data_IF_438842221529
#
_entry.id   IF_438842221529
#
_cell.length_a   1.000
_cell.length_b   1.000
_cell.length_c   1.000
_cell.angle_alpha   90.00
_cell.angle_beta   90.00
_cell.angle_gamma   90.00
#
_symmetry.space_group_name_H-M   'P 1'
#
loop_
_entity.id
_entity.type
_entity.pdbx_description
1 polymer ?
#
# COMPACT_ATOMS: atom_id res chain seq x y z
N UNK A 1 -6.79 16.28 9.29
CA UNK A 1 -6.35 15.07 9.64
C UNK A 1 -5.42 15.28 7.99
N UNK A 2 -4.03 15.48 8.34
CA UNK A 2 -3.32 15.68 6.89
C UNK A 2 -2.90 14.36 5.74
N UNK A 3 -2.77 15.27 4.74
CA UNK A 3 -2.91 14.22 3.80
C UNK A 3 -1.66 13.19 3.63
N UNK A 4 -1.72 12.15 2.91
CA UNK A 4 -0.22 11.09 3.31
C UNK A 4 0.35 11.55 2.35
N UNK A 5 1.86 11.84 2.25
CA UNK A 5 2.73 11.84 1.68
C UNK A 5 4.23 10.50 1.68
N UNK A 6 4.81 10.88 0.54
CA UNK A 6 5.68 9.69 0.71
C UNK A 6 6.63 9.29 2.13
N UNK A 7 6.87 10.68 2.67
CA UNK A 7 7.69 10.73 3.85
C UNK A 7 6.86 10.45 5.31
N UNK A 8 5.65 10.62 5.22
CA UNK A 8 4.56 10.36 6.08
C UNK A 8 4.51 8.78 6.32
N UNK A 9 4.48 7.96 4.78
CA UNK A 9 4.10 6.80 4.51
C UNK A 9 5.84 5.90 5.22
N UNK A 10 6.56 6.32 4.86
CA UNK A 10 8.36 5.77 4.77
C UNK A 10 7.98 5.06 6.33
N UNK A 11 7.81 5.87 7.20
CA UNK A 11 7.59 5.91 8.86
C UNK A 11 7.06 4.30 9.28
N UNK A 12 6.45 3.81 8.47
CA UNK A 12 5.15 2.72 8.61
C UNK A 12 6.01 1.71 7.80
N UNK A 13 6.97 1.72 6.81
CA UNK A 13 7.64 0.64 6.14
C UNK A 13 8.34 -0.17 6.17
N UNK A 14 8.36 -0.60 7.84
CA UNK A 14 9.05 -1.31 8.66
C UNK A 14 10.37 -2.21 7.75
N UNK A 15 10.70 -1.80 7.24
CA UNK A 15 11.78 -2.18 6.15
C UNK A 15 11.82 -2.62 4.74
N UNK A 16 10.40 -2.50 4.21
CA UNK A 16 9.96 -2.51 2.66
C UNK A 16 10.81 -2.05 1.96
N UNK A 17 10.85 -3.00 0.48
CA UNK A 17 11.48 -2.15 -0.49
C UNK A 17 10.45 -1.31 -1.24
N UNK A 18 9.52 -0.60 -0.64
CA UNK A 18 8.94 0.54 -1.15
C UNK A 18 9.79 1.55 -1.46
N UNK A 19 10.01 2.22 -2.62
CA UNK A 19 10.87 3.24 -3.16
C UNK A 19 9.97 4.74 -2.85
N UNK A 20 10.41 5.42 -2.95
CA UNK A 20 9.84 6.83 -2.89
C UNK A 20 8.78 7.04 -4.01
N UNK A 21 8.83 6.61 -5.01
CA UNK A 21 8.23 7.17 -6.35
C UNK A 21 7.09 5.95 -6.08
N UNK A 22 7.18 5.00 -5.36
CA UNK A 22 5.81 3.74 -5.22
C UNK A 22 5.13 4.70 -4.01
N UNK A 23 6.05 4.90 -2.93
CA UNK A 23 5.76 5.63 -1.86
C UNK A 23 4.01 6.92 -2.07
N UNK A 24 4.78 7.70 -3.10
CA UNK A 24 4.11 8.93 -3.81
C UNK A 24 2.81 8.12 -4.17
N UNK A 25 3.05 7.04 -4.70
CA UNK A 25 1.82 6.53 -5.43
C UNK A 25 0.72 6.17 -4.68
N UNK A 26 1.65 5.35 -3.72
CA UNK A 26 0.62 4.64 -2.00
C UNK A 26 -0.13 5.58 -1.87
N UNK A 27 0.55 6.89 -1.33
CA UNK A 27 -0.36 8.10 -0.76
C UNK A 27 -1.66 8.63 -1.50
N UNK A 28 -0.67 9.06 -3.15
CA UNK A 28 -2.12 9.32 -4.08
C UNK A 28 -2.88 8.54 -4.10
N UNK A 29 -3.19 6.70 -3.90
CA UNK A 29 -3.96 6.08 -4.14
C UNK A 29 -4.86 6.19 -2.81
N UNK A 30 -4.34 6.41 -1.44
CA UNK A 30 -5.14 6.40 -0.39
C UNK A 30 -5.84 7.82 -0.28
N UNK A 31 -5.18 8.72 -0.58
CA UNK A 31 -5.82 10.00 -0.56
C UNK A 31 -7.04 10.43 -1.23
N UNK A 32 -7.52 9.25 -2.33
CA UNK A 32 -8.74 9.64 -3.39
C UNK A 32 -9.71 9.16 -1.94
N UNK A 33 -9.48 9.04 -0.75
CA UNK A 33 -10.71 8.51 0.42
C UNK A 33 -11.71 7.03 -0.19
N UNK A 34 -11.53 6.49 -1.27
CA UNK A 34 -11.92 5.51 -1.64
C UNK A 34 -10.94 3.78 -0.93
N UNK A 35 -11.98 3.39 -0.85
CA UNK A 35 -11.55 1.86 -0.35
C UNK A 35 -10.46 1.03 -1.52
N UNK A 36 -9.23 1.14 -0.89
CA UNK A 36 -8.12 0.55 -1.46
C UNK A 36 -7.95 -0.83 -1.79
N UNK A 37 -8.09 -1.83 -2.78
CA UNK A 37 -7.82 -2.80 -2.64
C UNK A 37 -6.03 -2.81 -2.78
N UNK A 38 -5.61 -3.89 -2.22
CA UNK A 38 -4.06 -3.63 -2.05
C UNK A 38 -3.51 -4.84 -3.12
N UNK A 39 -4.17 -5.76 -3.21
CA UNK A 39 -4.09 -6.45 -4.78
C UNK A 39 -4.22 -5.11 -5.80
N UNK A 40 -5.18 -4.80 -5.58
CA UNK A 40 -5.40 -4.06 -7.45
C UNK A 40 -4.27 -3.09 -7.04
N UNK A 41 -3.88 -2.37 -5.84
CA UNK A 41 -2.77 -1.62 -6.12
C UNK A 41 -1.54 -2.12 -6.53
N UNK A 42 -0.99 -3.60 -6.04
CA UNK A 42 -0.10 -3.89 -6.13
C UNK A 42 0.18 -3.96 -8.08
N UNK A 43 -0.86 -4.63 -8.34
CA UNK A 43 -0.68 -4.95 -9.98
C UNK A 43 -0.60 -3.63 -10.79
N UNK A 44 -1.36 -2.48 -10.21
CA UNK A 44 -1.26 -1.02 -10.98
C UNK A 44 0.30 -0.75 -10.51
N UNK A 45 1.03 -0.79 -9.45
CA UNK A 45 2.41 -0.59 -9.01
C UNK A 45 3.06 -1.47 -10.28
N UNK A 46 2.58 -2.91 -10.08
CA UNK A 46 3.45 -3.76 -11.40
C UNK A 46 3.25 -3.35 -12.67
N UNK A 47 2.12 -2.27 -13.31
CA UNK A 47 2.21 -2.28 -14.59
C UNK A 47 3.28 -0.96 -14.76
N UNK A 48 2.73 0.14 -13.36
CA UNK A 48 3.38 1.36 -13.54
C UNK A 48 4.51 1.72 -13.46
N UNK A 49 5.33 0.54 -12.79
CA UNK A 49 6.93 0.67 -12.36
C UNK A 49 7.72 -0.28 -13.16
N UNK A 50 9.02 0.09 -13.64
CA UNK A 50 9.54 -1.26 -14.29
C UNK A 50 10.73 -1.78 -13.14
N UNK A 51 10.99 -1.49 -11.95
CA UNK A 51 11.81 -1.78 -10.85
C UNK A 51 11.90 -3.08 -10.59
N UNK A 52 13.00 -4.30 -10.96
CA UNK A 52 12.93 -5.87 -10.85
C UNK A 52 12.04 -6.62 -9.93
N UNK A 53 12.31 -5.74 -8.16
CA UNK A 53 11.58 -6.19 -7.06
C UNK A 53 10.23 -6.00 -7.24
N UNK A 54 9.80 -4.66 -8.11
CA UNK A 54 8.32 -4.35 -8.44
C UNK A 54 7.87 -5.52 -9.13
N UNK A 55 8.23 -6.29 -10.49
CA UNK A 55 8.00 -7.31 -11.33
C UNK A 55 7.88 -8.53 -10.60
N UNK A 56 8.21 -8.94 -9.48
CA UNK A 56 8.38 -10.12 -8.91
C UNK A 56 7.02 -10.12 -8.49
N UNK A 57 7.15 -12.09 -9.14
CA UNK A 57 6.39 -12.60 -7.76
C UNK A 57 6.54 -13.30 -7.43
N UNK A 58 5.31 -14.02 -6.55
CA UNK A 58 5.53 -14.87 -5.39
C UNK A 58 5.39 -16.35 -6.05
N UNK A 59 5.69 -17.38 -5.68
CA UNK A 59 5.54 -18.84 -6.15
C UNK A 59 4.35 -18.92 -6.65
N UNK A 60 3.39 -18.19 -5.75
CA UNK A 60 1.83 -18.77 -6.44
C UNK A 60 1.38 -17.46 -6.96
N UNK A 61 2.59 -16.67 -7.96
CA UNK A 61 1.64 -15.81 -8.55
C UNK A 61 1.24 -14.24 -7.94
N UNK A 62 1.01 -14.01 -6.97
CA UNK A 62 1.09 -12.98 -6.51
C UNK A 62 2.06 -11.59 -6.93
N UNK A 63 1.69 -10.57 -6.99
CA UNK A 63 2.78 -9.62 -6.68
C UNK A 63 3.92 -9.77 -5.43
N UNK A 64 4.85 -9.28 -5.44
CA UNK A 64 5.89 -9.50 -3.85
C UNK A 64 5.82 -8.25 -3.49
N UNK A 65 5.25 -6.98 -4.00
CA UNK A 65 5.31 -5.45 -3.78
C UNK A 65 3.42 -5.90 -2.93
N UNK A 66 3.00 -6.93 -2.86
CA UNK A 66 1.30 -6.82 -2.27
C UNK A 66 1.80 -7.09 -0.73
N UNK A 67 2.70 -8.04 -0.57
CA UNK A 67 3.06 -8.35 0.74
C UNK A 67 3.58 -6.93 1.59
N UNK A 68 4.41 -5.90 0.95
CA UNK A 68 4.83 -4.81 1.32
C UNK A 68 3.84 -3.79 1.89
N UNK A 69 2.58 -3.82 1.05
CA UNK A 69 1.55 -2.81 1.07
C UNK A 69 0.76 -3.46 2.08
N UNK A 70 0.27 -4.55 2.09
CA UNK A 70 -0.37 -5.00 3.78
C UNK A 70 0.53 -5.07 5.05
N UNK A 71 1.95 -4.78 4.75
CA UNK A 71 1.97 -4.72 6.60
C UNK A 71 2.26 -2.92 6.70
N UNK A 72 2.36 -2.00 5.14
CA UNK A 72 2.35 -1.09 5.06
C UNK A 72 1.26 -0.41 5.95
N UNK A 73 -0.38 -1.01 5.42
CA UNK A 73 -1.59 -0.85 5.80
C UNK A 73 -1.74 -1.34 7.16
N UNK A 74 -1.25 -2.22 7.29
CA UNK A 74 -1.52 -2.57 8.52
C UNK A 74 -0.63 -1.83 9.94
N UNK A 75 0.49 -1.60 10.01
CA UNK A 75 1.00 -0.66 10.50
C UNK A 75 0.80 1.06 10.45
N UNK A 76 -0.30 1.74 9.47
CA UNK A 76 -1.23 2.94 9.60
C UNK A 76 -2.10 2.50 10.24
N UNK A 77 -2.85 1.40 10.12
CA UNK A 77 -4.16 1.21 10.63
C UNK A 77 -4.13 0.97 12.48
N UNK A 78 -2.78 0.42 12.85
CA UNK A 78 -2.36 0.43 14.17
C UNK A 78 -1.99 1.52 14.69
N UNK A 79 -1.79 2.69 14.03
CA UNK A 79 -1.09 4.04 14.53
C UNK A 79 -2.30 4.80 14.20
N UNK A 80 -3.55 4.46 13.81
CA UNK A 80 -5.15 5.16 14.16
C UNK A 80 -5.02 6.15 12.55
N UNK A 81 -4.23 5.67 11.56
CA UNK A 81 -4.38 6.84 10.12
C UNK A 81 -5.28 6.39 9.26
N UNK A 82 -5.81 4.52 9.47
CA UNK A 82 -7.18 4.15 8.76
C UNK A 82 -7.50 3.41 9.89
N UNK A 83 -7.93 2.22 8.81
CA UNK A 83 -8.79 1.13 9.05
C UNK A 83 -8.64 -0.42 7.99
N UNK A 84 -7.65 -1.37 7.89
CA UNK A 84 -8.13 -2.68 7.51
C UNK A 84 -9.89 -2.91 7.78
N UNK A 85 -10.75 -3.04 6.49
CA UNK A 85 -11.86 -3.35 6.36
C UNK A 85 -11.71 -5.19 6.21
N UNK A 86 -10.82 -5.76 5.41
CA UNK A 86 -11.19 -7.14 5.11
C UNK A 86 -9.55 -7.37 5.19
N UNK A 87 -9.19 -8.50 5.93
CA UNK A 87 -7.64 -8.89 5.68
C UNK A 87 -7.85 -10.49 5.51
N UNK A 88 -8.35 -10.97 4.22
CA UNK A 88 -8.63 -12.68 3.94
C UNK A 88 -7.16 -13.19 2.85
N UNK A 89 -7.12 -14.51 2.80
CA UNK A 89 -6.55 -14.41 1.87
C UNK A 89 -5.92 -14.02 0.39
N UNK A 90 -7.82 -13.59 0.17
CA UNK A 90 -7.67 -12.87 -1.41
C UNK A 90 -7.14 -11.73 -1.77
N UNK A 91 -7.83 -11.08 -0.59
CA UNK A 91 -7.37 -9.85 -0.50
C UNK A 91 -7.26 -8.72 0.61
N UNK A 92 -6.44 -7.64 0.77
CA UNK A 92 -7.02 -6.84 2.01
C UNK A 92 -7.34 -5.57 1.70
N UNK A 93 -8.66 -4.99 2.12
CA UNK A 93 -9.00 -3.66 1.85
C UNK A 93 -8.68 -2.60 2.72
N UNK A 94 -8.28 -1.44 2.61
CA UNK A 94 -8.15 -0.61 3.41
C UNK A 94 -8.51 0.67 3.31
N UNK A 95 -8.96 1.72 4.28
CA UNK A 95 -9.56 2.65 4.34
C UNK A 95 -8.50 3.93 4.85
N UNK A 96 -7.85 5.00 4.12
CA UNK A 96 -7.26 5.86 4.77
C UNK A 96 -8.37 6.78 5.65
N UNK A 97 -7.98 7.08 7.22
CA UNK A 97 -8.45 7.78 7.55
C UNK A 97 -8.27 9.56 7.70
N UNK A 98 -9.06 10.25 5.84
CA UNK A 98 -9.12 10.99 5.72
C UNK A 98 -10.03 12.26 5.85
N UNK A 99 -9.57 13.35 6.90
CA UNK A 99 -10.68 14.44 7.11
C UNK A 99 -10.55 15.09 5.74
N UNK A 100 -12.11 15.21 5.37
CA UNK A 100 -12.75 15.57 4.00
C UNK A 100 -13.19 17.34 4.33
#
# INVERSE_FOLDING_TARGET
>A
MDYYTADRLYRYTNSSNLSEPILNYVASRINWGDKVSLMTLAKEIQSKFNDSYVKENTVKGRPKIYADLCLLCMSLSEAGHGRMLQVNLEDCIYIGDIDV
#
